data_IF_529048854147
#
_entry.id   IF_529048854147
#
_cell.length_a   1.000
_cell.length_b   1.000
_cell.length_c   1.000
_cell.angle_alpha   90.00
_cell.angle_beta   90.00
_cell.angle_gamma   90.00
#
_symmetry.space_group_name_H-M   'P 1'
#
loop_
_entity.id
_entity.type
_entity.pdbx_description
1 polymer ?
#
# COMPACT_ATOMS: atom_id res chain seq x y z
N UNK A 1 -1.55 -12.82 -6.23
CA UNK A 1 -0.41 -11.69 -5.35
C UNK A 1 0.67 -11.65 -5.41
N UNK A 2 1.09 -12.93 -4.49
CA UNK A 2 2.41 -12.75 -4.05
C UNK A 2 3.78 -12.23 -5.05
N UNK A 3 3.77 -13.19 -6.35
CA UNK A 3 4.41 -12.91 -7.54
C UNK A 3 4.26 -11.44 -7.71
N UNK A 4 2.95 -10.73 -8.33
CA UNK A 4 3.06 -9.19 -8.33
C UNK A 4 3.45 -8.53 -7.79
N UNK A 5 3.51 -8.54 -6.10
CA UNK A 5 3.87 -8.20 -5.44
C UNK A 5 5.64 -7.94 -5.21
N UNK A 6 6.18 -9.07 -4.82
CA UNK A 6 7.51 -9.21 -5.03
C UNK A 6 8.17 -8.71 -6.92
N UNK A 7 7.08 -8.87 -7.48
CA UNK A 7 7.91 -8.38 -8.66
C UNK A 7 8.25 -6.78 -8.62
N UNK A 8 7.09 -5.99 -7.58
CA UNK A 8 7.22 -4.84 -8.20
C UNK A 8 8.64 -3.92 -6.92
N UNK A 9 8.83 -4.53 -5.92
CA UNK A 9 9.94 -4.47 -4.87
C UNK A 9 9.80 -6.16 -4.12
N UNK A 10 11.03 -6.37 -3.82
CA UNK A 10 11.14 -8.23 -3.53
C UNK A 10 10.89 -8.53 -1.87
N UNK A 11 11.14 -7.21 -1.29
CA UNK A 11 10.97 -6.98 0.35
C UNK A 11 9.53 -6.59 0.49
N UNK A 12 8.01 -6.71 -0.49
CA UNK A 12 6.87 -6.51 -0.75
C UNK A 12 6.56 -7.76 -0.36
N UNK A 13 5.40 -7.77 0.99
CA UNK A 13 4.48 -8.20 1.33
C UNK A 13 3.15 -7.96 1.22
N UNK A 14 2.30 -8.64 1.32
CA UNK A 14 0.85 -8.68 1.12
C UNK A 14 -0.57 -9.12 2.13
N UNK A 15 -1.31 -8.93 2.58
CA UNK A 15 -2.48 -8.84 3.17
C UNK A 15 -3.87 -8.94 2.94
N UNK A 16 -4.61 -10.06 2.73
CA UNK A 16 -5.77 -9.86 2.34
C UNK A 16 -6.59 -8.75 3.72
N UNK A 17 -7.46 -7.91 3.64
CA UNK A 17 -8.05 -6.93 4.68
C UNK A 17 -9.56 -7.02 4.80
N UNK A 18 -10.21 -7.80 3.86
CA UNK A 18 -11.32 -7.86 3.95
C UNK A 18 -11.65 -8.73 2.33
N UNK A 19 -12.57 -8.71 1.64
CA UNK A 19 -13.49 -9.23 0.45
C UNK A 19 -13.12 -8.07 -0.93
N UNK A 20 -13.02 -7.23 -0.40
CA UNK A 20 -12.56 -6.14 -1.43
C UNK A 20 -11.73 -5.11 -1.17
N UNK A 21 -11.05 -5.83 -0.71
CA UNK A 21 -9.23 -4.93 -0.10
C UNK A 21 -8.43 -5.71 0.63
N UNK A 22 -7.45 -4.58 -0.07
CA UNK A 22 -6.42 -5.80 -0.06
C UNK A 22 -4.78 -4.95 0.77
N UNK A 23 -3.87 -5.64 1.46
CA UNK A 23 -3.17 -4.39 1.96
C UNK A 23 -1.53 -4.77 1.31
N UNK A 24 -0.92 -4.10 1.21
CA UNK A 24 0.17 -3.77 0.42
C UNK A 24 1.47 -3.43 1.80
N UNK A 25 2.08 -4.47 2.51
CA UNK A 25 3.07 -3.78 3.64
C UNK A 25 4.82 -3.11 2.81
N UNK A 26 5.01 -1.93 3.13
CA UNK A 26 5.98 -1.63 2.61
C UNK A 26 6.57 -1.17 3.63
N UNK A 27 8.24 -1.43 4.01
CA UNK A 27 9.07 -0.68 4.38
C UNK A 27 8.70 0.65 4.54
N UNK A 28 9.15 1.31 6.18
CA UNK A 28 8.98 2.58 6.24
C UNK A 28 10.14 3.28 5.20
N UNK A 29 11.14 3.08 5.36
CA UNK A 29 12.08 3.42 4.55
C UNK A 29 12.68 3.04 3.96
N UNK A 30 11.27 2.34 2.23
CA UNK A 30 11.16 2.18 1.30
C UNK A 30 11.81 3.32 0.75
N UNK A 31 12.94 2.79 -0.17
CA UNK A 31 13.73 3.85 -1.37
C UNK A 31 12.76 3.49 -2.47
N UNK A 32 11.91 4.95 -3.09
CA UNK A 32 11.23 5.01 -4.03
C UNK A 32 12.17 4.24 -5.60
N UNK A 33 13.19 4.28 -5.42
CA UNK A 33 14.12 4.10 -6.60
C UNK A 33 14.78 2.81 -7.29
N UNK A 34 14.48 1.80 -6.00
CA UNK A 34 14.08 0.59 -5.59
C UNK A 34 12.54 0.03 -6.10
N UNK A 35 11.62 0.56 -6.63
CA UNK A 35 10.52 0.59 -6.82
C UNK A 35 9.63 0.66 -8.85
N UNK A 36 9.84 -0.48 -8.80
CA UNK A 36 9.76 -0.69 -10.42
C UNK A 36 8.71 -0.13 -11.17
N UNK A 37 8.73 1.31 -11.23
CA UNK A 37 7.05 2.13 -11.46
C UNK A 37 5.80 1.20 -12.10
N UNK A 38 6.60 0.51 -13.51
CA UNK A 38 5.81 -0.11 -14.23
C UNK A 38 4.96 -1.43 -13.92
N UNK A 39 5.82 -1.76 -12.96
CA UNK A 39 5.40 -3.23 -12.50
C UNK A 39 4.31 -2.73 -11.19
N UNK A 40 4.78 -1.23 -10.59
CA UNK A 40 3.65 -0.99 -9.60
C UNK A 40 2.00 -0.73 -10.44
N UNK A 41 2.22 -0.20 -11.60
CA UNK A 41 1.08 -0.16 -12.30
C UNK A 41 0.09 -0.90 -12.46
N UNK A 42 1.34 -2.23 -13.10
CA UNK A 42 0.89 -3.69 -13.40
C UNK A 42 0.23 -4.08 -12.02
N UNK A 43 0.49 -3.97 -11.06
CA UNK A 43 0.09 -4.68 -9.87
C UNK A 43 -1.60 -3.69 -9.16
N UNK A 44 -1.59 -2.13 -9.13
CA UNK A 44 -2.80 -1.65 -9.10
C UNK A 44 -3.94 -2.55 -10.42
N UNK A 45 -3.77 -2.17 -11.71
CA UNK A 45 -4.16 -2.72 -12.72
C UNK A 45 -4.94 -4.28 -12.46
N UNK A 46 -4.26 -5.02 -11.79
CA UNK A 46 -4.29 -6.70 -10.90
C UNK A 46 -5.27 -7.08 -10.18
N UNK A 47 -5.40 -5.43 -9.13
CA UNK A 47 -6.34 -5.36 -8.15
C UNK A 47 -7.06 -5.44 -8.26
N UNK A 48 -7.61 -4.30 -9.64
CA UNK A 48 -8.87 -3.98 -10.09
C UNK A 48 -9.52 -5.06 -10.65
N UNK A 49 -8.53 -5.54 -11.96
CA UNK A 49 -9.27 -6.10 -12.91
C UNK A 49 -9.65 -7.47 -12.90
N UNK A 50 -8.25 -8.04 -12.06
CA UNK A 50 -8.11 -9.83 -11.79
C UNK A 50 -9.08 -10.28 -10.67
N UNK A 51 -8.46 -9.57 -9.64
CA UNK A 51 -9.08 -9.58 -8.21
C UNK A 51 -10.01 -8.66 -7.65
N UNK A 52 -10.45 -7.82 -8.23
CA UNK A 52 -11.78 -7.06 -8.14
C UNK A 52 -11.91 -6.17 -6.68
N UNK A 53 -10.70 -6.03 -6.24
CA UNK A 53 -10.70 -5.52 -4.93
C UNK A 53 -11.97 -3.79 -4.96
N UNK A 54 -12.30 -3.11 -4.25
CA UNK A 54 -12.47 -1.89 -4.59
C UNK A 54 -11.38 -0.80 -4.16
N UNK A 55 -10.49 -1.26 -2.83
CA UNK A 55 -9.52 -0.15 -2.14
C UNK A 55 -8.17 -1.60 -2.42
N UNK A 56 -6.96 -0.49 -2.49
CA UNK A 56 -5.77 -0.85 -2.13
C UNK A 56 -4.52 -0.43 -1.08
N UNK A 57 -4.86 -0.90 -0.03
CA UNK A 57 -4.26 0.05 1.48
C UNK A 57 -2.28 -0.14 1.31
N UNK A 58 -1.99 0.81 1.54
CA UNK A 58 -0.35 1.06 1.53
C UNK A 58 -0.11 0.79 2.96
N UNK A 59 0.35 -0.19 3.45
CA UNK A 59 0.60 -0.48 5.13
C UNK A 59 2.20 -0.24 5.40
N UNK A 60 2.32 0.79 6.01
CA UNK A 60 3.44 1.04 6.95
C UNK A 60 3.84 0.42 8.49
N UNK A 61 5.12 0.09 9.05
CA UNK A 61 4.80 -0.44 10.14
C UNK A 61 5.52 0.61 10.85
N UNK A 62 5.64 2.16 11.04
CA UNK A 62 5.75 2.84 11.56
C UNK A 62 4.64 3.94 11.63
N UNK A 63 4.08 4.19 12.76
CA UNK A 63 2.83 5.21 13.08
C UNK A 63 3.13 6.64 13.22
N UNK A 64 4.53 7.10 13.02
CA UNK A 64 5.01 8.71 13.03
C UNK A 64 5.40 9.09 11.52
N UNK A 65 5.04 8.21 10.55
CA UNK A 65 4.96 8.64 9.13
C UNK A 65 4.40 9.60 8.35
N UNK A 66 4.56 10.77 7.87
CA UNK A 66 3.49 11.55 6.96
C UNK A 66 4.02 11.26 5.62
N UNK A 67 2.91 12.08 5.13
CA UNK A 67 2.92 12.33 3.82
C UNK A 67 3.72 13.31 3.14
N UNK A 68 4.43 14.07 4.20
CA UNK A 68 5.76 15.40 3.81
C UNK A 68 7.36 14.57 3.63
N UNK A 69 7.45 13.46 3.53
CA UNK A 69 8.88 12.83 3.15
C UNK A 69 8.16 11.25 3.08
N UNK A 70 9.65 10.93 2.48
CA UNK A 70 9.46 9.57 2.25
C UNK A 70 9.13 9.33 1.25
N UNK A 71 8.37 7.73 1.08
CA UNK A 71 7.33 7.08 0.45
C UNK A 71 6.22 7.44 0.24
N UNK A 72 5.86 7.02 1.36
CA UNK A 72 4.42 8.31 1.38
C UNK A 72 3.87 9.20 0.82
N UNK A 73 4.71 10.16 0.12
CA UNK A 73 5.10 11.45 -0.65
C UNK A 73 5.13 11.13 -1.89
N UNK A 74 5.37 10.25 -1.98
CA UNK A 74 5.16 9.27 -3.14
C UNK A 74 4.08 8.85 -3.66
N UNK A 75 3.72 8.02 -2.78
CA UNK A 75 1.90 7.34 -3.18
C UNK A 75 1.00 8.53 -3.03
N UNK A 76 1.29 9.65 -2.65
CA UNK A 76 0.54 10.57 -2.27
C UNK A 76 0.53 11.38 -4.15
N UNK A 77 1.03 11.70 -4.93
CA UNK A 77 1.80 11.47 -6.07
C UNK A 77 1.08 11.35 -7.16
N UNK A 78 0.70 9.39 -6.71
CA UNK A 78 0.19 8.72 -7.70
C UNK A 78 -1.41 8.63 -7.04
N UNK A 79 -1.73 8.93 -6.17
CA UNK A 79 -2.88 9.13 -5.96
C UNK A 79 -3.94 8.53 -4.39
N UNK A 80 -2.81 8.15 -3.82
CA UNK A 80 -3.11 7.41 -2.62
C UNK A 80 -3.74 8.36 -1.60
N UNK A 81 -4.25 8.52 -0.79
CA UNK A 81 -4.76 8.82 0.06
C UNK A 81 -4.62 9.02 1.63
N UNK A 82 -4.07 9.43 2.25
CA UNK A 82 -4.05 9.04 4.22
C UNK A 82 -5.65 8.11 4.41
N UNK A 83 -5.25 7.03 5.35
CA UNK A 83 -6.45 6.36 6.27
C UNK A 83 -6.44 6.67 7.45
N UNK A 84 -7.76 7.60 7.92
CA UNK A 84 -7.50 8.04 8.96
C UNK A 84 -7.45 6.85 10.14
N UNK A 85 -6.59 7.13 11.30
CA UNK A 85 -6.73 5.79 12.72
C UNK A 85 -8.25 4.82 12.86
N UNK A 86 -9.07 5.82 13.39
CA UNK A 86 -11.01 5.30 13.34
C UNK A 86 -11.09 4.38 11.83
N UNK A 87 -10.34 4.48 10.85
CA UNK A 87 -11.41 3.92 9.64
C UNK A 87 -10.13 2.48 8.90
N UNK A 88 -8.73 2.61 10.14
CA UNK A 88 -8.13 1.62 9.81
C UNK A 88 -9.11 0.00 9.85
N UNK A 89 -8.91 -1.42 8.75
CA UNK A 89 -9.55 -2.59 8.74
C UNK A 89 -9.07 -3.07 10.17
N UNK A 90 -10.00 -3.60 11.18
CA UNK A 90 -9.57 -4.39 12.38
C UNK A 90 -7.79 -5.43 12.61
N UNK A 91 -7.46 -5.38 10.99
CA UNK A 91 -6.34 -5.94 11.40
C UNK A 91 -5.03 -5.17 11.43
N UNK A 92 -5.29 -3.65 11.10
CA UNK A 92 -4.08 -2.84 11.41
C UNK A 92 -4.01 -2.07 12.87
N UNK A 93 -3.35 -1.91 13.16
CA UNK A 93 -3.09 -1.23 14.38
C UNK A 93 -2.16 0.50 14.35
N UNK A 94 -3.41 1.27 14.35
CA UNK A 94 -3.08 2.59 14.54
C UNK A 94 -1.63 2.87 15.44
N UNK A 95 -1.58 2.91 16.14
CA UNK A 95 -0.74 3.10 17.26
C UNK A 95 1.01 2.77 16.27
N UNK A 96 1.18 1.44 15.57
CA UNK A 96 2.40 1.18 15.28
C UNK A 96 2.32 1.38 13.51
N UNK A 97 1.06 1.45 13.13
CA UNK A 97 0.90 1.24 11.59
C UNK A 97 0.98 3.10 11.01
N UNK A 98 1.11 3.38 10.19
CA UNK A 98 0.62 4.30 9.37
C UNK A 98 0.17 3.73 7.45
N UNK A 99 -0.96 4.44 7.60
CA UNK A 99 -1.50 3.19 6.00
C UNK A 99 -2.23 4.64 5.26
N UNK A 100 -2.18 4.19 4.07
CA UNK A 100 -2.65 5.03 2.78
C UNK A 100 -3.34 3.81 1.50
N UNK A 101 -4.68 4.91 1.25
CA UNK A 101 -5.69 4.17 0.63
C UNK A 101 -5.47 4.26 -0.94
N UNK A 102 -5.66 3.87 -1.81
CA UNK A 102 -5.73 3.86 -3.58
C UNK A 102 -7.34 3.07 -3.72
N UNK A 103 -8.62 4.02 -4.24
CA UNK A 103 -9.44 3.21 -4.78
C UNK A 103 -9.06 2.97 -6.38
N UNK A 104 -9.25 1.86 -6.65
CA UNK A 104 -9.21 1.28 -7.78
C UNK A 104 -10.44 1.33 -8.60
#
# INVERSE_FOLDING_TARGET
MTRMVKNVVASWEWVPLGKDKVGIIIPADQDHRQVHKSRFVDLLEFCDETMKVKEVIAVFGRADLTVAAGFPRTLRYVGFRVVAPENFPPTLDATTHFAMTYVV
#
